data_IF_482164355946
#
_entry.id   IF_482164355946
#
_cell.length_a   1.000
_cell.length_b   1.000
_cell.length_c   1.000
_cell.angle_alpha   90.00
_cell.angle_beta   90.00
_cell.angle_gamma   90.00
#
_symmetry.space_group_name_H-M   'P 1'
#
loop_
_entity.id
_entity.type
_entity.pdbx_description
1 polymer ?
#
# COMPACT_ATOMS: atom_id res chain seq x y z
N UNK A 1 12.95 -57.53 -16.97
CA UNK A 1 12.39 -56.40 -16.11
C UNK A 1 10.95 -56.37 -15.84
N UNK A 2 10.61 -56.53 -14.79
CA UNK A 2 8.94 -57.33 -14.39
C UNK A 2 7.82 -56.03 -15.53
N UNK A 3 6.53 -56.05 -15.75
CA UNK A 3 5.61 -54.79 -16.82
C UNK A 3 5.73 -53.74 -14.95
N UNK A 4 5.24 -54.75 -14.13
CA UNK A 4 4.77 -54.49 -12.87
C UNK A 4 6.15 -53.12 -12.31
N UNK A 5 7.10 -53.33 -12.62
CA UNK A 5 8.47 -52.40 -11.92
C UNK A 5 8.20 -51.28 -13.09
N UNK A 6 8.27 -51.54 -14.16
CA UNK A 6 8.12 -50.08 -15.44
C UNK A 6 6.34 -49.43 -15.06
N UNK A 7 5.63 -49.74 -14.95
CA UNK A 7 4.66 -49.12 -14.45
C UNK A 7 4.91 -48.19 -12.89
N UNK A 8 5.32 -48.94 -12.04
CA UNK A 8 5.82 -47.89 -10.79
C UNK A 8 6.43 -47.20 -11.30
N UNK A 9 7.59 -47.41 -11.66
CA UNK A 9 8.49 -46.23 -12.52
C UNK A 9 7.84 -45.26 -13.16
N UNK A 10 7.04 -45.47 -14.23
CA UNK A 10 6.33 -44.40 -14.48
C UNK A 10 5.33 -43.39 -13.67
N UNK A 11 4.66 -44.17 -12.77
CA UNK A 11 3.83 -43.64 -11.82
C UNK A 11 4.74 -42.43 -10.46
N UNK A 12 6.06 -43.27 -10.73
CA UNK A 12 6.79 -42.76 -9.47
C UNK A 12 7.57 -41.21 -10.28
N UNK A 13 7.80 -41.80 -11.23
CA UNK A 13 8.28 -40.09 -11.72
C UNK A 13 7.23 -39.27 -12.16
N UNK A 14 6.26 -39.79 -12.86
CA UNK A 14 5.26 -38.89 -12.82
C UNK A 14 4.59 -38.26 -11.49
N UNK A 15 4.32 -38.84 -10.81
CA UNK A 15 3.87 -38.30 -9.24
C UNK A 15 5.21 -37.40 -8.86
N UNK A 16 6.54 -37.59 -9.23
CA UNK A 16 7.84 -37.05 -9.02
C UNK A 16 7.48 -35.81 -10.02
N UNK A 17 7.35 -35.27 -11.14
CA UNK A 17 7.43 -34.46 -11.91
C UNK A 17 5.95 -33.65 -11.78
N UNK A 18 5.28 -34.19 -11.41
CA UNK A 18 3.92 -33.69 -10.94
C UNK A 18 4.03 -32.66 -9.44
N UNK A 19 4.77 -33.55 -8.66
CA UNK A 19 5.44 -32.78 -7.31
C UNK A 19 6.66 -31.62 -7.73
N UNK A 20 7.37 -32.07 -8.51
CA UNK A 20 8.32 -30.64 -8.60
C UNK A 20 7.42 -29.41 -9.31
N UNK A 21 6.11 -30.15 -10.26
CA UNK A 21 5.35 -28.96 -11.17
C UNK A 21 4.42 -27.86 -9.68
N UNK A 22 4.60 -28.33 -8.54
CA UNK A 22 3.84 -28.27 -7.26
C UNK A 22 4.48 -26.88 -6.56
N UNK A 23 5.62 -26.78 -7.50
CA UNK A 23 6.71 -25.66 -7.20
C UNK A 23 5.92 -24.09 -6.80
N UNK A 24 5.56 -24.20 -5.46
CA UNK A 24 5.14 -22.79 -4.60
C UNK A 24 3.65 -22.07 -6.04
N UNK A 25 2.60 -23.14 -5.59
CA UNK A 25 1.14 -23.03 -5.55
C UNK A 25 0.70 -21.24 -5.97
N UNK A 26 1.49 -20.70 -5.12
CA UNK A 26 1.44 -18.94 -4.57
C UNK A 26 1.63 -18.50 -6.16
N UNK A 27 2.34 -18.58 -6.79
CA UNK A 27 3.46 -18.26 -7.86
C UNK A 27 1.93 -18.36 -9.52
N UNK A 28 1.82 -19.77 -9.51
CA UNK A 28 1.19 -20.07 -10.67
C UNK A 28 -0.51 -19.35 -10.32
N UNK A 29 -0.91 -19.38 -9.27
CA UNK A 29 -2.07 -19.10 -8.87
C UNK A 29 -2.18 -17.62 -9.23
N UNK A 30 -1.35 -16.85 -8.80
CA UNK A 30 -1.36 -15.43 -9.32
C UNK A 30 -1.07 -15.04 -10.71
N UNK A 31 -0.42 -16.17 -11.58
CA UNK A 31 -0.17 -15.98 -13.03
C UNK A 31 -1.28 -16.51 -13.85
N UNK A 32 -2.83 -17.28 -13.18
CA UNK A 32 -3.28 -17.95 -13.55
C UNK A 32 -4.58 -16.52 -13.76
N UNK A 33 -4.55 -15.64 -12.33
CA UNK A 33 -5.67 -14.74 -11.98
C UNK A 33 -5.63 -13.35 -13.45
N UNK A 34 -3.93 -13.06 -13.32
CA UNK A 34 -3.70 -12.58 -14.02
C UNK A 34 -3.62 -12.80 -15.64
N UNK A 35 -3.85 -14.16 -16.35
CA UNK A 35 -4.28 -14.39 -17.34
C UNK A 35 -5.73 -14.51 -17.70
N UNK A 36 -6.49 -14.77 -16.63
CA UNK A 36 -7.82 -14.35 -16.85
C UNK A 36 -7.92 -13.07 -16.78
N UNK A 37 -7.77 -12.31 -16.26
CA UNK A 37 -7.74 -10.58 -16.59
C UNK A 37 -7.68 -10.51 -17.92
N UNK A 38 -6.11 -10.57 -18.40
CA UNK A 38 -5.76 -10.89 -19.96
C UNK A 38 -6.63 -10.99 -20.66
N UNK A 39 -7.10 -12.13 -20.20
CA UNK A 39 -8.14 -13.09 -21.73
C UNK A 39 -9.68 -11.68 -21.33
N UNK A 40 -9.61 -11.53 -20.57
CA UNK A 40 -11.20 -10.16 -20.19
C UNK A 40 -10.79 -9.17 -20.81
N UNK A 41 -9.34 -8.38 -20.24
CA UNK A 41 -9.17 -7.18 -20.74
C UNK A 41 -8.33 -7.02 -21.57
N UNK A 42 -7.02 -7.81 -22.12
CA UNK A 42 -6.30 -7.89 -22.95
C UNK A 42 -4.90 -6.62 -22.60
N UNK A 43 -5.23 -5.30 -23.55
CA UNK A 43 -4.29 -4.35 -23.42
C UNK A 43 -4.76 -3.23 -23.11
N UNK A 44 -6.34 -3.39 -22.41
CA UNK A 44 -6.96 -2.22 -21.79
C UNK A 44 -6.81 -2.25 -20.38
N UNK A 45 -7.00 -1.11 -20.03
CA UNK A 45 -7.25 -1.14 -18.07
C UNK A 45 -8.46 -1.66 -17.90
N UNK A 46 -8.31 -2.62 -16.72
CA UNK A 46 -9.37 -3.57 -16.16
C UNK A 46 -10.74 -2.62 -16.09
N UNK A 47 -12.09 -2.79 -15.87
CA UNK A 47 -13.28 -2.11 -15.27
C UNK A 47 -12.44 -1.37 -13.86
N UNK A 48 -12.70 -0.76 -13.13
CA UNK A 48 -12.79 0.02 -11.37
C UNK A 48 -13.66 -0.45 -11.07
N UNK A 49 -13.66 -0.73 -9.63
CA UNK A 49 -14.92 -1.03 -8.47
C UNK A 49 -15.60 -0.14 -8.21
N UNK A 50 -16.70 0.23 -8.13
CA UNK A 50 -17.05 0.66 -7.42
C UNK A 50 -17.28 0.38 -5.81
N UNK A 51 -16.83 1.93 -5.19
CA UNK A 51 -17.01 1.62 -4.07
C UNK A 51 -18.30 1.01 -3.17
N UNK A 52 -18.77 -0.04 -1.94
CA UNK A 52 -19.45 -0.65 -2.04
C UNK A 52 -21.14 0.60 -1.13
N UNK A 53 -22.16 0.45 -2.34
CA UNK A 53 -22.96 1.46 -1.38
C UNK A 53 -23.41 1.01 0.03
N UNK A 54 -23.57 0.19 0.41
CA UNK A 54 -24.25 -0.61 1.25
C UNK A 54 -23.61 -0.09 2.43
N UNK A 55 -22.51 0.48 2.50
CA UNK A 55 -20.76 0.59 3.51
C UNK A 55 -21.03 2.31 2.93
N UNK A 56 -21.23 2.96 2.92
CA UNK A 56 -21.54 4.57 2.56
C UNK A 56 -22.67 4.96 3.18
N UNK A 57 -23.96 4.16 3.17
CA UNK A 57 -25.19 4.26 3.79
C UNK A 57 -25.00 3.86 5.35
N UNK A 58 -24.25 2.66 6.03
CA UNK A 58 -24.06 2.10 7.15
C UNK A 58 -24.48 3.09 8.16
N UNK A 59 -25.22 3.48 9.01
CA UNK A 59 -25.16 4.23 9.64
C UNK A 59 -24.73 4.00 11.37
N UNK A 60 -24.36 2.97 11.65
CA UNK A 60 -23.79 2.67 12.80
C UNK A 60 -22.31 2.39 12.27
N UNK A 61 -21.99 2.38 10.93
CA UNK A 61 -19.93 2.53 10.58
C UNK A 61 -19.89 4.23 10.85
N UNK A 62 -21.09 5.26 10.01
CA UNK A 62 -21.13 6.29 10.37
C UNK A 62 -20.78 7.11 11.68
N UNK A 63 -21.69 6.44 12.25
CA UNK A 63 -21.78 6.59 13.91
C UNK A 63 -20.12 6.35 14.31
N UNK A 64 -19.60 5.56 14.09
CA UNK A 64 -18.36 5.17 15.03
C UNK A 64 -17.30 6.09 14.33
N UNK A 65 -17.03 6.32 13.00
CA UNK A 65 -16.21 7.09 12.47
C UNK A 65 -16.54 8.60 12.84
N UNK A 66 -17.67 9.23 13.11
CA UNK A 66 -18.15 10.31 13.68
C UNK A 66 -17.54 10.44 15.11
N UNK A 67 -17.86 9.53 15.52
CA UNK A 67 -17.42 9.26 17.26
C UNK A 67 -16.02 9.74 17.50
N UNK A 68 -15.34 9.03 16.46
CA UNK A 68 -13.61 9.02 16.56
C UNK A 68 -13.01 10.15 16.00
N UNK A 69 -13.98 10.78 15.03
CA UNK A 69 -13.57 12.37 14.88
C UNK A 69 -13.39 13.01 15.61
N UNK A 70 -14.58 12.97 16.52
CA UNK A 70 -15.05 14.22 17.48
C UNK A 70 -14.25 13.91 18.61
N UNK A 71 -13.53 12.69 18.68
CA UNK A 71 -11.97 12.52 20.21
C UNK A 71 -11.14 13.16 19.47
N UNK A 72 -10.86 13.50 18.57
CA UNK A 72 -9.58 13.96 17.92
C UNK A 72 -8.87 15.21 18.06
N UNK A 73 -7.87 15.55 18.72
CA UNK A 73 -7.52 16.59 18.61
C UNK A 73 -8.07 17.70 17.39
N UNK A 74 -8.23 18.86 17.10
CA UNK A 74 -8.52 19.55 15.83
C UNK A 74 -7.37 19.79 15.16
N UNK A 75 -5.90 19.54 15.46
CA UNK A 75 -4.97 19.26 14.72
C UNK A 75 -5.29 18.83 13.18
N UNK A 76 -6.50 17.98 13.12
CA UNK A 76 -6.75 17.11 12.39
C UNK A 76 -7.60 17.90 10.63
N UNK A 77 -8.15 18.72 11.36
CA UNK A 77 -8.43 19.47 10.16
C UNK A 77 -7.42 20.24 9.61
N UNK A 78 -6.44 20.82 10.25
CA UNK A 78 -5.36 21.67 9.32
C UNK A 78 -4.95 21.13 8.72
N UNK A 79 -4.60 19.75 8.84
CA UNK A 79 -3.76 18.58 7.91
C UNK A 79 -4.37 18.48 6.43
N UNK A 80 -6.05 18.15 6.69
CA UNK A 80 -6.92 18.19 5.27
C UNK A 80 -6.70 19.26 5.00
N UNK A 81 -7.02 20.69 5.63
CA UNK A 81 -6.69 21.96 5.27
C UNK A 81 -5.60 22.44 4.30
N UNK A 82 -4.40 22.04 5.30
CA UNK A 82 -3.40 22.20 4.17
C UNK A 82 -3.16 21.11 2.87
N UNK A 83 -3.78 20.23 3.06
CA UNK A 83 -3.41 19.02 2.00
C UNK A 83 -4.88 19.54 1.19
N UNK A 84 -5.98 19.91 1.15
CA UNK A 84 -6.98 20.22 0.30
C UNK A 84 -7.21 22.18 -0.18
N UNK A 85 -6.30 22.83 0.91
CA UNK A 85 -6.59 24.08 0.23
C UNK A 85 -5.04 24.21 -1.35
N UNK A 86 -4.47 23.16 -1.07
CA UNK A 86 -3.45 23.14 -2.78
C UNK A 86 -4.48 22.79 -3.88
N UNK A 87 -5.73 22.52 -3.69
CA UNK A 87 -6.60 22.04 -4.60
C UNK A 87 -7.73 23.05 -5.10
N UNK A 88 -7.83 24.12 -4.07
CA UNK A 88 -8.90 25.15 -4.26
C UNK A 88 -7.31 26.35 -3.99
N UNK A 89 -6.29 26.48 -5.08
CA UNK A 89 -5.56 27.43 -5.23
C UNK A 89 -6.00 28.05 -6.72
N UNK A 90 -6.60 29.28 -6.79
CA UNK A 90 -7.20 30.06 -8.15
C UNK A 90 -6.05 30.35 -9.25
N UNK A 91 -4.88 29.66 -8.62
CA UNK A 91 -3.31 29.85 -9.89
C UNK A 91 -2.86 28.23 -10.14
N UNK A 92 -3.53 27.30 -9.61
CA UNK A 92 -2.57 26.09 -9.42
C UNK A 92 -1.40 26.03 -9.08
N UNK A 93 -0.81 24.63 -9.07
CA UNK A 93 -0.11 24.35 -8.48
C UNK A 93 1.49 24.68 -9.27
N UNK A 94 2.92 25.16 -8.82
CA UNK A 94 3.64 25.02 -9.81
C UNK A 94 4.12 24.20 -10.69
N UNK A 95 3.87 22.97 -9.94
CA UNK A 95 3.92 21.64 -10.98
C UNK A 95 2.76 20.95 -11.70
N UNK A 96 2.00 21.64 -11.96
CA UNK A 96 0.57 21.35 -12.60
C UNK A 96 0.56 20.32 -14.14
N UNK A 97 1.29 21.60 -14.53
CA UNK A 97 1.63 21.02 -16.13
C UNK A 97 2.24 19.68 -16.71
N UNK A 98 3.09 19.65 -15.43
CA UNK A 98 4.08 18.19 -15.48
C UNK A 98 3.21 16.90 -14.98
N UNK A 99 2.60 17.28 -13.94
CA UNK A 99 1.39 16.37 -13.66
C UNK A 99 0.72 15.51 -14.83
N UNK A 100 0.44 17.00 -15.49
CA UNK A 100 -0.91 16.34 -16.76
C UNK A 100 0.04 16.02 -17.78
N UNK A 101 1.19 16.22 -17.85
CA UNK A 101 2.04 15.66 -18.87
C UNK A 101 2.67 14.63 -18.57
N UNK A 102 2.86 14.10 -17.11
CA UNK A 102 3.04 12.43 -16.78
C UNK A 102 1.87 11.62 -17.08
N UNK A 103 0.49 12.36 -16.82
CA UNK A 103 -0.53 11.40 -17.32
C UNK A 103 -1.33 11.56 -18.55
N UNK A 104 -0.72 12.09 -19.34
CA UNK A 104 -0.63 12.18 -20.57
C UNK A 104 0.08 11.62 -20.86
N UNK A 105 1.45 11.36 -20.81
CA UNK A 105 2.07 10.44 -21.67
C UNK A 105 2.40 9.31 -20.84
N UNK A 106 2.15 8.84 -19.69
CA UNK A 106 2.27 7.28 -19.60
C UNK A 106 0.24 6.89 -19.47
N UNK A 107 0.29 5.65 -19.66
CA UNK A 107 -0.64 4.87 -19.70
C UNK A 107 -1.10 4.13 -18.72
N UNK A 108 -2.20 3.86 -18.28
CA UNK A 108 -2.59 3.28 -16.58
C UNK A 108 -1.91 1.14 -17.04
N UNK A 109 -1.41 0.81 -15.88
CA UNK A 109 -1.10 -0.59 -16.09
C UNK A 109 -2.34 -1.04 -16.61
N UNK A 110 -1.70 -1.95 -17.42
CA UNK A 110 -2.80 -3.29 -17.66
C UNK A 110 -2.18 -4.84 -17.76
N UNK A 111 -3.40 -5.47 -17.62
CA UNK A 111 -3.00 -7.04 -17.28
C UNK A 111 -2.06 -7.32 -18.17
N UNK A 112 -1.67 -6.94 -19.46
CA UNK A 112 -0.80 -7.71 -20.40
C UNK A 112 0.54 -7.32 -19.94
N UNK A 113 0.67 -5.73 -19.55
CA UNK A 113 1.69 -4.83 -18.50
C UNK A 113 2.68 -6.27 -17.81
N UNK A 114 1.58 -6.57 -16.86
CA UNK A 114 1.33 -7.22 -15.85
C UNK A 114 2.14 -8.36 -15.67
N UNK A 115 1.81 -9.23 -17.07
CA UNK A 115 1.86 -10.63 -17.45
C UNK A 115 3.55 -10.05 -18.36
N UNK A 116 3.41 -9.10 -18.89
CA UNK A 116 5.33 -9.44 -19.70
C UNK A 116 5.94 -9.00 -18.13
N UNK A 117 5.38 -8.26 -17.23
CA UNK A 117 6.70 -8.03 -16.40
C UNK A 117 7.04 -8.96 -15.22
N UNK A 118 5.99 -10.06 -14.85
CA UNK A 118 5.70 -10.88 -13.50
C UNK A 118 6.48 -12.56 -14.37
N UNK A 119 5.85 -12.69 -15.25
CA UNK A 119 5.89 -13.65 -16.41
C UNK A 119 7.16 -14.27 -15.92
N UNK A 120 8.61 -13.46 -16.36
CA UNK A 120 9.97 -13.87 -16.36
C UNK A 120 10.38 -13.48 -14.78
N UNK A 121 9.73 -12.91 -14.10
CA UNK A 121 10.38 -12.87 -12.78
C UNK A 121 9.74 -13.95 -11.94
N UNK A 122 8.67 -14.38 -11.97
CA UNK A 122 8.42 -15.73 -11.08
C UNK A 122 8.80 -17.26 -11.78
N UNK A 123 9.26 -17.21 -12.90
CA UNK A 123 9.72 -18.23 -12.99
C UNK A 123 11.42 -18.19 -13.07
N UNK A 124 11.93 -17.56 -11.66
CA UNK A 124 13.17 -16.97 -11.32
C UNK A 124 12.74 -18.39 -9.61
N UNK A 125 13.87 -19.18 -10.07
CA UNK A 125 13.20 -20.24 -8.55
C UNK A 125 12.67 -19.44 -7.03
N UNK A 126 14.28 -18.41 -6.96
CA UNK A 126 14.00 -17.18 -5.62
C UNK A 126 13.30 -16.41 -5.81
N UNK A 127 12.18 -15.90 -6.22
CA UNK A 127 11.14 -15.15 -6.23
C UNK A 127 9.80 -16.24 -5.91
N UNK A 128 9.61 -15.41 -5.03
CA UNK A 128 8.68 -15.74 -4.49
C UNK A 128 7.49 -14.39 -4.03
N UNK A 129 6.13 -15.01 -3.25
CA UNK A 129 5.28 -13.34 -2.66
C UNK A 129 5.48 -14.12 -0.71
N UNK A 130 5.85 -13.11 0.18
CA UNK A 130 5.52 -13.56 1.56
C UNK A 130 4.67 -12.66 2.40
N UNK A 131 3.75 -13.43 2.75
CA UNK A 131 3.20 -12.49 4.21
C UNK A 131 4.25 -11.32 4.59
N UNK A 132 3.80 -10.20 4.65
CA UNK A 132 4.80 -8.80 4.70
C UNK A 132 5.10 -8.29 4.17
N UNK A 133 5.47 -8.55 2.84
CA UNK A 133 5.62 -8.37 1.87
C UNK A 133 5.09 -7.00 1.75
N UNK A 134 5.41 -5.77 1.36
CA UNK A 134 4.66 -4.09 1.12
C UNK A 134 5.01 -3.86 -0.39
N UNK A 135 3.26 -3.87 -0.69
CA UNK A 135 2.92 -3.20 -2.17
C UNK A 135 3.06 -1.39 -1.76
N UNK A 136 3.31 -0.90 -2.47
CA UNK A 136 3.47 0.10 -3.02
C UNK A 136 2.74 0.91 -4.33
N UNK A 137 1.90 1.92 -4.10
CA UNK A 137 1.36 2.15 -5.64
C UNK A 137 1.66 3.72 -5.93
N UNK A 138 1.73 4.27 -7.13
CA UNK A 138 1.20 5.43 -7.56
C UNK A 138 0.29 5.70 -8.05
N UNK A 139 -1.29 5.68 -7.96
CA UNK A 139 -1.87 6.03 -8.99
C UNK A 139 -2.47 6.68 -9.82
N UNK A 140 -3.24 6.54 -11.16
CA UNK A 140 -2.89 7.35 -12.21
C UNK A 140 -3.61 8.17 -12.39
N UNK A 141 -3.70 8.82 -11.09
CA UNK A 141 -4.85 10.18 -10.47
C UNK A 141 -4.07 11.09 -10.24
N UNK A 142 -4.68 12.84 -10.32
CA UNK A 142 -3.71 14.05 -10.09
C UNK A 142 -3.88 14.19 -8.58
N UNK A 143 -4.85 13.73 -8.36
CA UNK A 143 -4.17 13.29 -6.40
C UNK A 143 -3.20 13.16 -5.99
N UNK A 144 -3.21 11.86 -6.56
CA UNK A 144 -2.06 10.61 -6.12
C UNK A 144 -0.64 11.23 -6.35
N UNK A 145 -0.60 11.79 -7.30
CA UNK A 145 0.83 12.83 -7.42
C UNK A 145 1.35 13.81 -7.12
N UNK A 146 0.18 14.85 -6.80
CA UNK A 146 0.31 16.02 -5.87
C UNK A 146 0.81 15.18 -4.37
N UNK A 147 0.14 14.39 -3.92
CA UNK A 147 0.07 13.39 -2.62
C UNK A 147 1.52 12.89 -2.60
N UNK A 148 1.66 12.06 -3.63
CA UNK A 148 3.68 11.77 -3.64
C UNK A 148 4.41 12.84 -3.78
N UNK A 149 4.34 13.77 -4.36
CA UNK A 149 5.24 15.18 -4.36
C UNK A 149 5.17 16.14 -3.36
N UNK A 150 4.32 16.20 -2.45
CA UNK A 150 4.18 17.07 -1.01
C UNK A 150 4.86 15.90 -0.02
N UNK A 151 4.50 14.68 0.02
CA UNK A 151 5.76 13.93 0.62
C UNK A 151 7.06 13.49 0.21
N UNK A 152 7.05 14.25 -0.91
CA UNK A 152 8.65 13.39 -1.38
C UNK A 152 9.01 12.02 -1.52
N UNK A 153 7.77 11.52 -2.09
CA UNK A 153 7.70 10.11 -1.90
C UNK A 153 7.78 10.04 -3.81
N UNK A 154 8.03 8.27 -3.83
CA UNK A 154 7.88 7.89 -5.45
C UNK A 154 6.29 7.42 -5.48
N UNK A 155 5.64 7.11 -4.59
CA UNK A 155 4.24 6.88 -3.90
C UNK A 155 3.29 7.17 -3.11
N UNK A 156 2.28 6.77 -3.89
CA UNK A 156 0.80 7.88 -2.81
C UNK A 156 0.17 6.67 -1.97
N UNK A 157 0.81 5.68 -2.09
CA UNK A 157 0.02 4.33 -1.39
C UNK A 157 0.82 3.46 -0.86
N UNK A 158 0.23 2.43 0.00
CA UNK A 158 1.61 1.29 0.39
C UNK A 158 0.38 0.25 1.29
N UNK A 159 0.17 -0.99 0.88
CA UNK A 159 -0.49 -1.81 1.86
C UNK A 159 0.10 -3.26 1.89
N UNK A 160 0.11 -4.03 2.61
CA UNK A 160 0.43 -5.43 2.89
C UNK A 160 -0.12 -6.57 2.10
N UNK A 161 1.03 -7.32 1.78
CA UNK A 161 0.47 -8.72 0.68
C UNK A 161 0.23 -9.77 2.10
N UNK A 162 -0.91 -10.14 1.78
CA UNK A 162 -1.09 -11.42 2.89
C UNK A 162 -1.27 -12.33 2.11
N UNK A 163 -0.69 -13.75 2.11
CA UNK A 163 -0.75 -14.64 1.56
C UNK A 163 -2.08 -15.62 2.37
N UNK A 164 -3.27 -15.19 1.50
CA UNK A 164 -4.42 -16.72 2.70
C UNK A 164 -4.31 -18.17 2.83
N UNK A 165 -3.75 -18.46 3.46
CA UNK A 165 -3.43 -19.92 4.05
C UNK A 165 -4.46 -20.86 3.50
N UNK A 166 -5.68 -20.33 3.19
CA UNK A 166 -6.84 -21.63 2.51
C UNK A 166 -6.50 -21.89 1.14
N UNK A 167 -6.51 -20.51 0.30
CA UNK A 167 -6.53 -20.57 -1.14
C UNK A 167 -5.09 -20.01 -1.33
N UNK A 168 -4.08 -20.02 -0.59
CA UNK A 168 -2.79 -19.25 -1.50
C UNK A 168 -2.47 -18.35 -2.23
N UNK A 169 -4.01 -17.84 -2.20
CA UNK A 169 -3.80 -16.42 -3.42
C UNK A 169 -3.23 -15.46 -2.37
N UNK A 170 -2.03 -14.98 -3.47
CA UNK A 170 -1.40 -13.44 -2.74
C UNK A 170 -2.95 -12.56 -2.54
N UNK A 171 -3.20 -11.84 -1.31
CA UNK A 171 -3.77 -11.09 -1.12
C UNK A 171 -3.30 -10.26 -0.89
N UNK A 172 -3.95 -8.79 -1.10
CA UNK A 172 -3.74 -7.19 -0.52
C UNK A 172 -4.73 -6.30 0.88
N UNK A 173 -3.96 -6.59 1.76
CA UNK A 173 -5.00 -5.75 3.03
C UNK A 173 -4.76 -4.25 2.93
N UNK A 174 -5.41 -3.93 2.30
CA UNK A 174 -6.03 -2.69 2.06
C UNK A 174 -6.81 -1.71 3.29
N UNK A 175 -5.80 -0.25 3.51
CA UNK A 175 -6.54 0.76 4.09
C UNK A 175 -6.30 1.83 3.62
N UNK A 176 -7.79 1.83 2.65
CA UNK A 176 -7.55 3.48 1.66
C UNK A 176 -9.08 4.21 2.41
N UNK A 177 -8.88 5.47 1.94
CA UNK A 177 -9.99 6.56 2.03
C UNK A 177 -11.40 6.10 1.72
N UNK A 178 -11.08 5.34 0.62
CA UNK A 178 -11.72 4.97 -0.49
C UNK A 178 -13.28 4.09 0.56
N UNK A 179 -12.53 2.71 0.64
CA UNK A 179 -13.11 1.73 1.13
C UNK A 179 -12.04 0.12 1.82
N UNK A 180 -11.52 0.44 3.53
CA UNK A 180 -10.95 -0.81 3.27
C UNK A 180 -11.29 -2.04 2.81
N UNK A 181 -10.25 -3.06 2.15
CA UNK A 181 -10.44 -3.60 1.62
C UNK A 181 -9.43 -5.22 1.37
N UNK A 182 -9.94 -6.10 1.30
CA UNK A 182 -8.80 -7.36 1.54
C UNK A 182 -9.40 -7.97 -0.20
N UNK A 183 -8.00 -7.75 -1.38
CA UNK A 183 -8.29 -7.71 -2.87
C UNK A 183 -7.02 -8.80 -3.10
N UNK A 184 -7.24 -9.60 -4.01
CA UNK A 184 -6.19 -10.10 -4.71
C UNK A 184 -5.08 -9.25 -5.35
N UNK A 185 -3.97 -9.70 -4.71
CA UNK A 185 -2.87 -8.83 -5.84
C UNK A 185 -2.93 -8.22 -7.18
N UNK A 186 -3.35 -9.55 -7.53
CA UNK A 186 -3.46 -9.54 -9.43
C UNK A 186 -4.54 -8.48 -9.88
N UNK A 187 -5.60 -8.34 -8.86
CA UNK A 187 -6.67 -7.20 -9.08
C UNK A 187 -5.98 -5.79 -8.50
N UNK A 188 -5.44 -5.86 -7.01
CA UNK A 188 -4.97 -4.78 -6.56
C UNK A 188 -3.92 -3.72 -7.85
N UNK A 189 -3.31 -4.58 -8.42
CA UNK A 189 -2.09 -4.09 -9.62
C UNK A 189 -2.94 -3.79 -11.08
N UNK A 190 -3.66 -3.97 -11.09
CA UNK A 190 -4.42 -3.90 -12.33
C UNK A 190 -5.06 -2.19 -12.31
N UNK A 191 -5.29 -1.84 -10.80
CA UNK A 191 -5.95 -1.19 -10.36
C UNK A 191 -7.40 -1.58 -10.21
N UNK A 192 -8.14 -1.77 -8.53
CA UNK A 192 -9.30 -2.02 -8.12
C UNK A 192 -10.02 -0.72 -7.66
N UNK A 193 -10.02 0.53 -7.30
CA UNK A 193 -10.59 1.37 -6.97
C UNK A 193 -10.17 2.60 -7.98
N UNK A 194 -8.67 2.38 -8.39
CA UNK A 194 -7.96 3.34 -9.34
C UNK A 194 -6.98 3.16 -10.18
N UNK A 195 -6.64 3.37 -11.22
CA UNK A 195 -5.53 2.69 -12.27
C UNK A 195 -4.77 3.22 -11.64
N UNK A 196 -3.38 2.27 -11.35
CA UNK A 196 -2.47 2.73 -11.37
C UNK A 196 -0.77 3.20 -12.86
N UNK A 197 -0.46 4.57 -12.15
CA UNK A 197 0.41 4.14 -12.93
C UNK A 197 2.17 3.53 -12.54
N UNK A 198 2.36 4.04 -11.93
CA UNK A 198 3.68 2.60 -10.86
C UNK A 198 3.48 1.93 -9.72
N UNK A 199 4.06 0.51 -9.53
CA UNK A 199 4.14 0.27 -8.26
C UNK A 199 5.69 -0.31 -8.46
N UNK A 200 5.46 -1.05 -6.65
CA UNK A 200 6.96 -1.66 -6.35
C UNK A 200 6.68 -2.66 -5.11
N UNK A 201 6.91 -3.65 -5.49
CA UNK A 201 7.07 -4.89 -3.85
C UNK A 201 8.79 -4.45 -3.38
N UNK A 202 8.34 -4.26 -1.70
CA UNK A 202 9.48 -4.51 -1.19
C UNK A 202 9.15 -5.46 0.10
N UNK A 203 10.92 -6.26 0.46
CA UNK A 203 10.50 -6.86 1.45
C UNK A 203 11.50 -6.38 2.47
N UNK A 204 11.55 -7.07 3.56
CA UNK A 204 12.49 -7.39 4.99
C UNK A 204 12.95 -7.60 4.50
N UNK A 205 14.67 -7.39 4.57
CA UNK A 205 15.81 -7.77 4.38
C UNK A 205 15.99 -8.77 5.45
N UNK A 206 15.70 -8.69 6.66
CA UNK A 206 16.31 -9.31 7.91
C UNK A 206 15.18 -10.76 8.38
N UNK A 207 15.81 -11.38 8.84
CA UNK A 207 14.79 -12.68 9.16
C UNK A 207 13.74 -11.88 10.49
N UNK A 208 12.74 -11.85 10.05
CA UNK A 208 11.13 -11.81 10.73
C UNK A 208 10.68 -13.02 11.15
N UNK A 209 9.80 -12.71 12.56
CA UNK A 209 9.44 -13.85 13.48
C UNK A 209 8.25 -14.02 12.14
N UNK A 210 7.98 -15.43 11.22
CA UNK A 210 7.28 -15.53 10.68
C UNK A 210 5.96 -15.84 11.49
N UNK A 211 5.68 -16.32 12.56
CA UNK A 211 4.88 -17.12 13.35
C UNK A 211 3.93 -16.01 13.47
N UNK A 212 5.01 -14.80 13.98
CA UNK A 212 3.67 -13.18 14.45
C UNK A 212 3.55 -12.77 13.41
N UNK A 213 4.04 -12.53 12.19
CA UNK A 213 3.67 -12.32 10.83
C UNK A 213 2.69 -13.10 10.70
N UNK A 214 2.25 -14.07 10.18
CA UNK A 214 1.05 -14.93 9.92
C UNK A 214 0.38 -14.86 10.92
N UNK A 215 0.25 -14.69 12.19
CA UNK A 215 -0.45 -14.52 13.08
C UNK A 215 -1.59 -13.35 13.13
N UNK A 216 -0.46 -12.29 12.81
CA UNK A 216 -1.37 -10.63 13.01
C UNK A 216 -2.13 -10.47 11.58
N UNK A 217 -1.25 -11.33 10.81
CA UNK A 217 -2.11 -11.13 9.07
C UNK A 217 -3.11 -11.67 8.95
N UNK A 218 -3.35 -12.85 9.55
CA UNK A 218 -4.87 -13.47 9.63
C UNK A 218 -5.48 -12.95 10.64
N UNK A 219 -5.19 -12.39 11.88
CA UNK A 219 -5.88 -11.55 12.62
C UNK A 219 -6.65 -10.27 11.72
N UNK A 220 -5.84 -9.81 11.00
CA UNK A 220 -6.26 -8.67 10.13
C UNK A 220 -7.69 -9.62 9.72
N UNK A 221 -7.32 -10.26 9.24
CA UNK A 221 -8.43 -10.50 7.86
C UNK A 221 -9.38 -11.35 8.58
N UNK A 222 -9.29 -12.30 10.05
CA UNK A 222 -10.24 -12.47 10.52
C UNK A 222 -11.46 -11.37 11.35
N UNK A 223 -10.81 -10.23 11.35
CA UNK A 223 -11.66 -9.25 11.89
C UNK A 223 -11.38 -7.78 11.50
N UNK A 224 -11.86 -8.10 10.00
CA UNK A 224 -11.50 -6.80 9.10
C UNK A 224 -12.78 -5.71 9.25
N UNK A 225 -13.85 -6.15 9.35
CA UNK A 225 -15.28 -5.69 9.48
C UNK A 225 -14.48 -4.17 10.65
N UNK A 226 -13.66 -4.84 11.77
CA UNK A 226 -13.30 -3.62 12.99
C UNK A 226 -11.92 -2.29 12.20
N UNK A 227 -11.40 -2.65 11.19
CA UNK A 227 -10.49 -2.12 10.86
C UNK A 227 -11.34 -0.92 10.19
N UNK A 228 -10.29 0.28 10.45
CA UNK A 228 -11.25 1.53 9.85
C UNK A 228 -9.79 2.65 9.36
N UNK A 229 -10.40 3.05 8.22
CA UNK A 229 -9.72 4.18 7.29
C UNK A 229 -9.45 4.97 8.67
N UNK A 230 -8.02 5.91 9.06
CA UNK A 230 -7.75 7.10 9.76
C UNK A 230 -7.17 7.94 8.40
N UNK A 231 -8.43 8.64 8.28
CA UNK A 231 -8.62 9.62 7.79
C UNK A 231 -8.07 10.74 8.51
N UNK A 232 -8.29 10.61 9.59
CA UNK A 232 -7.31 11.21 10.43
C UNK A 232 -5.86 11.29 10.51
N UNK A 233 -5.36 10.66 9.93
CA UNK A 233 -3.78 10.50 10.12
C UNK A 233 -3.29 10.66 11.65
N UNK A 234 -3.84 10.17 12.48
CA UNK A 234 -3.94 10.90 13.84
C UNK A 234 -3.23 9.92 15.05
N UNK A 235 -2.81 8.74 14.94
CA UNK A 235 -2.31 8.06 15.72
C UNK A 235 -1.10 7.03 15.48
N UNK A 236 -0.66 6.60 16.67
CA UNK A 236 0.46 5.92 16.48
C UNK A 236 0.42 4.49 17.62
N UNK A 237 -1.02 3.93 16.53
CA UNK A 237 -1.36 2.85 17.84
C UNK A 237 -0.30 1.91 17.95
N UNK A 238 0.40 1.23 19.16
CA UNK A 238 1.23 0.09 18.50
C UNK A 238 0.06 -0.70 19.08
N UNK A 239 0.29 -2.27 18.46
CA UNK A 239 -0.09 -3.70 19.04
C UNK A 239 0.10 -4.46 19.90
N UNK A 240 -0.14 -3.75 21.19
CA UNK A 240 -0.15 -4.29 22.28
C UNK A 240 -0.15 -6.13 22.86
N UNK A 241 -1.39 -6.41 22.35
CA UNK A 241 -1.91 -7.91 22.27
C UNK A 241 -2.63 -8.27 21.52
N UNK A 242 -2.46 -9.04 20.86
CA UNK A 242 -2.45 -9.79 19.70
C UNK A 242 -4.32 -10.46 19.84
N UNK A 243 -4.47 -11.10 20.58
CA UNK A 243 -5.83 -11.68 21.39
C UNK A 243 -6.86 -10.54 21.24
N UNK A 244 -6.38 -8.82 21.63
CA UNK A 244 -7.23 -7.88 21.85
C UNK A 244 -7.34 -7.46 20.60
N UNK A 245 -6.36 -7.27 19.73
CA UNK A 245 -6.11 -6.62 18.27
C UNK A 245 -7.06 -6.63 17.17
N UNK A 246 -8.00 -5.43 17.18
CA UNK A 246 -9.09 -5.16 16.43
C UNK A 246 -10.82 -5.78 16.99
N UNK A 247 -10.40 -6.72 17.92
CA UNK A 247 -11.89 -7.16 19.16
C UNK A 247 -13.10 -5.87 18.85
N UNK A 248 -12.53 -4.63 18.64
CA UNK A 248 -13.29 -3.12 18.21
C UNK A 248 -12.77 -2.65 17.31
N UNK A 249 -13.66 -1.48 16.85
CA UNK A 249 -13.37 -0.81 16.08
C UNK A 249 -11.77 -0.64 16.44
N UNK A 250 -10.74 0.16 15.57
CA UNK A 250 -9.51 0.37 15.39
C UNK A 250 -9.09 1.43 13.92
N UNK A 251 -8.72 2.30 13.92
CA UNK A 251 -8.25 3.27 13.06
C UNK A 251 -7.09 3.33 12.56
N UNK A 252 -6.59 3.02 11.15
CA UNK A 252 -5.23 3.21 10.76
C UNK A 252 -5.23 3.55 9.61
N UNK A 253 -4.27 4.81 8.58
CA UNK A 253 -3.87 4.36 7.63
C UNK A 253 -3.13 3.42 7.00
N UNK A 254 -3.10 3.66 5.87
CA UNK A 254 -2.13 2.75 4.54
C UNK A 254 -0.49 2.52 5.26
N UNK A 255 -0.06 3.28 5.62
CA UNK A 255 1.68 3.43 6.46
C UNK A 255 1.41 3.28 8.10
N UNK A 256 0.68 3.36 8.72
CA UNK A 256 0.59 3.15 10.02
C UNK A 256 0.29 1.66 10.56
N UNK A 257 -0.62 1.13 9.68
CA UNK A 257 -0.96 -0.66 9.68
C UNK A 257 0.44 -1.13 9.31
N UNK A 258 0.88 -1.11 8.36
CA UNK A 258 1.98 -1.49 8.40
C UNK A 258 3.29 -1.30 9.07
N UNK A 259 3.45 -0.11 9.64
CA UNK A 259 4.29 0.26 10.88
C UNK A 259 4.14 -0.55 12.31
N UNK A 260 2.44 -0.66 12.32
CA UNK A 260 2.60 -1.27 13.61
C UNK A 260 2.36 -2.94 13.72
N UNK A 261 2.24 -3.23 12.44
CA UNK A 261 2.60 -4.68 12.46
C UNK A 261 4.32 -5.13 12.12
N UNK A 262 4.81 -4.34 11.42
CA UNK A 262 6.29 -4.52 11.61
C UNK A 262 6.59 -4.51 12.90
N UNK A 263 6.44 -3.53 13.44
CA UNK A 263 6.60 -2.89 15.04
C UNK A 263 6.13 -4.37 16.07
N UNK A 264 5.38 -5.32 16.13
CA UNK A 264 4.95 -6.06 16.85
C UNK A 264 5.67 -7.10 16.67
N UNK A 265 5.79 -7.20 14.76
CA UNK A 265 6.49 -8.89 14.64
C UNK A 265 7.75 -8.67 14.88
N UNK A 266 8.66 -7.57 15.06
CA UNK A 266 9.84 -7.19 15.03
C UNK A 266 10.66 -7.05 16.75
N UNK A 267 9.97 -6.43 16.90
CA UNK A 267 9.62 -5.16 18.46
C UNK A 267 10.77 -4.51 18.80
N UNK A 268 11.06 -3.45 17.71
CA UNK A 268 11.51 -1.84 17.81
C UNK A 268 10.92 -1.35 16.43
N UNK A 269 11.18 -0.09 16.64
CA UNK A 269 11.03 0.95 15.46
C UNK A 269 12.18 1.00 14.54
N UNK A 270 13.41 0.69 14.59
CA UNK A 270 14.17 1.33 14.34
C UNK A 270 14.06 0.63 12.88
N UNK A 271 13.29 -0.04 12.01
CA UNK A 271 13.33 -0.53 10.56
C UNK A 271 13.04 0.60 9.89
N UNK A 272 12.39 1.59 9.95
CA UNK A 272 11.94 2.72 9.44
C UNK A 272 13.07 3.58 9.25
N UNK A 273 13.29 4.54 8.18
CA UNK A 273 14.17 5.38 7.49
C UNK A 273 14.45 6.55 9.10
N UNK A 274 15.39 6.06 9.64
CA UNK A 274 15.64 7.67 10.48
C UNK A 274 15.90 8.77 10.14
N UNK A 275 14.97 9.80 10.39
CA UNK A 275 14.36 10.93 9.77
C UNK A 275 13.32 11.52 8.53
N UNK A 276 12.76 10.19 8.50
CA UNK A 276 11.81 10.35 6.99
C UNK A 276 10.08 10.66 7.91
N UNK A 277 10.53 11.42 8.72
CA UNK A 277 9.51 11.83 9.51
C UNK A 277 9.39 13.72 8.21
N UNK A 278 7.85 13.50 8.04
CA UNK A 278 8.01 14.79 7.03
C UNK A 278 6.79 15.78 8.06
N UNK A 279 7.34 16.87 8.62
CA UNK A 279 6.47 17.96 9.16
C UNK A 279 5.36 18.46 8.32
N UNK A 280 4.48 18.36 9.10
CA UNK A 280 3.48 19.29 8.33
C UNK A 280 3.82 20.72 7.68
N UNK A 281 4.81 21.76 8.37
CA UNK A 281 6.02 22.62 7.40
C UNK A 281 6.66 22.14 6.37
N UNK A 282 7.24 21.14 6.46
CA UNK A 282 7.91 20.57 5.31
C UNK A 282 7.05 20.13 4.11
N UNK A 283 5.82 20.01 4.36
CA UNK A 283 4.79 19.49 3.63
C UNK A 283 4.32 20.97 3.02
N UNK A 284 4.07 21.35 3.65
CA UNK A 284 3.73 22.67 3.33
C UNK A 284 4.44 23.33 2.71
N UNK A 285 5.73 23.89 2.46
CA UNK A 285 6.89 24.11 1.78
C UNK A 285 7.39 23.51 0.56
N UNK A 286 6.68 21.82 0.70
CA UNK A 286 7.15 21.37 -0.56
C UNK A 286 5.95 21.73 -1.56
N UNK A 287 5.02 22.40 -1.07
CA UNK A 287 3.92 22.78 -1.71
C UNK A 287 4.03 23.97 -2.96
N UNK A 288 5.25 24.84 -2.72
CA UNK A 288 6.30 25.71 -3.10
C UNK A 288 5.28 26.83 -3.24
N UNK A 289 3.73 26.98 -2.73
CA UNK A 289 3.20 28.25 -2.65
C UNK A 289 3.08 28.46 -1.04
N UNK A 290 3.06 30.23 -1.60
CA UNK A 290 3.40 30.89 -0.08
C UNK A 290 2.27 30.43 0.74
N UNK A 291 2.65 30.78 2.38
CA UNK A 291 1.96 30.07 3.18
C UNK A 291 0.76 31.37 3.64
N UNK A 292 -0.33 31.54 3.75
CA UNK A 292 -1.20 32.35 3.57
C UNK A 292 -1.59 32.99 5.49
N UNK A 293 -1.73 33.51 6.05
CA UNK A 293 -1.08 34.31 6.79
C UNK A 293 -2.96 32.88 8.02
N UNK A 294 -3.20 32.99 7.76
CA UNK A 294 -4.51 31.95 7.82
C UNK A 294 -4.06 30.35 8.31
N UNK A 295 -3.15 29.95 6.90
CA UNK A 295 -2.74 28.42 6.91
C UNK A 295 -1.60 28.60 8.23
N UNK A 296 -0.38 29.80 8.12
CA UNK A 296 0.45 29.68 9.39
C UNK A 296 0.03 29.39 10.71
N UNK A 297 -1.18 29.68 11.50
CA UNK A 297 -2.07 29.80 12.47
C UNK A 297 -2.01 28.35 12.80
N UNK A 298 -2.46 27.36 11.86
CA UNK A 298 -2.65 25.87 11.83
C UNK A 298 -1.04 25.16 11.80
N UNK A 299 -0.69 25.63 10.53
CA UNK A 299 0.96 24.93 10.62
C UNK A 299 1.71 25.08 12.05
N UNK A 300 1.74 26.26 12.70
CA UNK A 300 2.35 26.84 13.87
C UNK A 300 1.74 25.73 14.90
N UNK A 301 0.14 25.58 15.13
CA UNK A 301 -0.44 24.38 15.85
C UNK A 301 0.03 23.32 15.68
N UNK A 302 0.65 23.11 14.63
CA UNK A 302 0.52 21.94 13.94
C UNK A 302 1.94 21.00 14.57
N UNK A 303 2.73 21.82 13.97
CA UNK A 303 4.47 22.06 14.59
C UNK A 303 4.54 21.67 16.25
N UNK A 304 3.86 22.85 16.73
CA UNK A 304 4.10 22.36 19.03
C UNK A 304 3.31 20.77 19.31
N UNK A 305 2.26 20.57 18.36
CA UNK A 305 1.81 19.51 18.52
C UNK A 305 2.52 18.34 18.48
N UNK A 306 2.75 17.94 16.65
CA UNK A 306 4.37 17.11 16.46
C UNK A 306 5.09 16.73 17.86
N UNK A 307 6.16 18.00 18.35
CA UNK A 307 6.82 18.05 18.77
C UNK A 307 6.50 17.48 20.64
N UNK A 308 5.18 17.93 20.57
CA UNK A 308 4.49 17.77 22.15
C UNK A 308 4.18 15.72 22.13
N UNK A 309 3.74 15.77 21.07
CA UNK A 309 2.93 14.17 21.31
C UNK A 309 3.91 12.89 20.71
N UNK A 310 5.14 13.40 19.78
CA UNK A 310 6.04 12.55 19.07
C UNK A 310 5.04 11.90 18.21
N UNK A 311 3.92 12.22 17.94
CA UNK A 311 3.12 11.54 16.90
C UNK A 311 3.73 12.30 15.28
N UNK A 312 4.43 11.09 15.18
CA UNK A 312 5.18 11.22 13.60
C UNK A 312 4.33 10.75 12.88
N UNK A 313 3.71 11.54 10.95
CA UNK A 313 2.98 10.69 10.27
C UNK A 313 4.36 9.40 9.60
N UNK A 314 3.19 8.41 9.19
CA UNK A 314 4.56 7.46 8.89
C UNK A 314 3.74 6.82 7.32
N UNK A 315 4.70 7.88 6.57
CA UNK A 315 4.59 7.80 4.83
C UNK A 315 5.40 6.36 4.12
N UNK A 316 4.77 5.97 2.79
CA UNK A 316 5.60 5.20 2.25
C UNK A 316 6.99 5.03 2.24
N UNK A 317 7.69 6.45 2.11
CA UNK A 317 8.75 7.09 2.03
C UNK A 317 10.22 6.28 3.20
N UNK A 318 9.37 6.10 4.65
CA UNK A 318 9.50 5.89 5.53
C UNK A 318 10.05 4.38 5.22
N UNK A 319 9.67 3.41 4.60
CA UNK A 319 9.76 2.27 4.49
C UNK A 319 10.61 1.73 3.09
N UNK A 320 10.21 2.44 1.74
CA UNK A 320 10.86 2.00 0.71
C UNK A 320 12.52 2.43 0.43
N UNK A 321 13.14 3.89 1.61
CA UNK A 321 14.19 4.40 1.49
C UNK A 321 14.91 3.60 2.63
N UNK A 322 14.49 2.42 3.50
CA UNK A 322 15.12 2.38 4.83
C UNK A 322 15.61 1.01 4.15
N UNK A 323 17.39 0.96 4.96
CA UNK A 323 17.90 -0.09 4.37
C UNK A 323 17.19 -1.42 5.08
N UNK A 324 16.51 -1.77 5.76
CA UNK A 324 16.33 -2.72 6.31
C UNK A 324 15.13 -3.47 5.17
N UNK A 325 14.82 -2.93 4.07
CA UNK A 325 13.62 -2.88 2.97
C UNK A 325 14.62 -3.18 1.42
N UNK A 326 14.81 -4.40 0.75
CA UNK A 326 14.61 -4.44 -0.63
C UNK A 326 13.71 -4.64 -1.48
N UNK A 327 13.38 -3.99 -2.74
CA UNK A 327 12.79 -4.11 -3.72
C UNK A 327 12.68 -5.32 -4.22
N UNK A 328 11.74 -6.21 -4.36
CA UNK A 328 11.68 -7.53 -4.87
C UNK A 328 11.15 -7.36 -6.30
N UNK A 329 9.87 -6.58 -6.88
CA UNK A 329 9.53 -6.23 -7.47
C UNK A 329 9.63 -4.92 -7.92
N UNK A 330 9.83 -3.88 -9.24
CA UNK A 330 9.55 -2.56 -9.78
C UNK A 330 9.08 -1.98 -10.95
N UNK A 331 7.74 -1.44 -11.07
CA UNK A 331 7.48 -1.44 -12.26
C UNK A 331 7.39 0.04 -12.53
N UNK A 332 8.32 0.65 -13.30
CA UNK A 332 8.59 2.29 -12.95
C UNK A 332 9.68 3.04 -12.45
N UNK A 333 9.93 3.82 -12.01
CA UNK A 333 10.57 4.41 -11.03
C UNK A 333 10.37 4.47 -9.33
N UNK A 334 12.02 4.19 -9.18
CA UNK A 334 12.09 4.27 -7.70
C UNK A 334 12.30 5.50 -6.77
N UNK A 335 12.50 6.72 -8.05
CA UNK A 335 12.70 8.05 -7.25
C UNK A 335 11.59 9.11 -6.77
N UNK A 336 12.14 9.65 -5.97
CA UNK A 336 10.61 10.84 -5.48
C UNK A 336 10.26 11.95 -6.97
N UNK A 337 8.89 11.89 -6.56
CA UNK A 337 8.40 12.84 -7.94
C UNK A 337 9.25 14.18 -7.81
N UNK A 338 9.54 14.70 -6.56
CA UNK A 338 10.31 15.56 -6.55
C UNK A 338 11.56 15.92 -7.05
N UNK A 339 12.59 14.90 -7.28
CA UNK A 339 13.84 14.14 -7.66
C UNK A 339 13.51 14.27 -9.27
N UNK A 340 12.10 13.53 -9.24
CA UNK A 340 12.20 13.47 -11.10
C UNK A 340 11.95 14.73 -12.10
N UNK A 341 11.50 15.54 -10.86
CA UNK A 341 11.23 16.82 -11.41
C UNK A 341 12.20 17.88 -11.64
N UNK A 342 13.39 18.51 -10.84
CA UNK A 342 14.12 19.12 -10.54
C UNK A 342 15.06 18.64 -11.11
N UNK A 343 15.48 17.75 -12.02
CA UNK A 343 16.27 17.60 -12.95
C UNK A 343 16.10 17.92 -14.32
N UNK A 344 15.03 18.22 -14.55
CA UNK A 344 14.62 18.58 -16.35
C UNK A 344 14.16 20.29 -16.11
N UNK A 345 14.52 21.69 -15.40
CA UNK A 345 15.05 22.44 -15.12
C UNK A 345 16.89 22.27 -15.01
#
# INVERSE_FOLDING_TARGET
MDKLFLIFFFFFQSFFIASTYASDDTKNLFLNELNDLYKKYGNSPVELHNPSPEIENNTERNQIISKYEWSLPKLWIGLQTICYNALDLDKGLPFDDMIDRNLTQNKPITPKNLLDFFTPLLSKEEFTFQNGDIVFILSHLRSSFIFAYILDSAYSHSDMIWINPKTKIPMVIMSSPVENRIVPLSEYLCGYFEHLNSFAIYRYNKESDKNKMNLILSKIADNFQNLYFDEPFSRNTNINSIEDFLSKPEFFYCGELIYAVYQFVIGNSDFIYNDGYIPIETMVKNRGVPITPIEKVFVDYASQLEMKEKNYLINQRNFYLSKDFSPIALYGSNKSLKESYNKKN
#
